data_IF_652995597328
#
_entry.id   IF_652995597328
#
_cell.length_a   1.000
_cell.length_b   1.000
_cell.length_c   1.000
_cell.angle_alpha   90.00
_cell.angle_beta   90.00
_cell.angle_gamma   90.00
#
_symmetry.space_group_name_H-M   'P 1'
#
loop_
_entity.id
_entity.type
_entity.pdbx_description
1 polymer ?
#
# COMPACT_ATOMS: atom_id res chain seq x y z
N UNK A 1 19.83 -17.85 13.24
CA UNK A 1 20.44 -17.05 12.36
C UNK A 1 21.63 -18.16 11.19
N UNK A 2 21.59 -17.86 9.89
CA UNK A 2 21.96 -19.00 9.09
C UNK A 2 22.67 -17.89 8.03
N UNK A 3 24.16 -18.57 7.70
CA UNK A 3 24.84 -17.80 6.56
C UNK A 3 24.31 -19.04 5.53
N UNK A 4 24.18 -18.10 4.28
CA UNK A 4 23.52 -18.73 2.96
C UNK A 4 25.31 -18.59 2.09
N UNK A 5 26.12 -19.37 1.53
CA UNK A 5 26.94 -19.25 0.77
C UNK A 5 26.67 -18.59 -0.59
N UNK A 6 25.49 -18.86 -1.39
CA UNK A 6 25.03 -18.79 -2.66
C UNK A 6 23.93 -17.78 -2.57
N UNK A 7 23.77 -16.81 -1.67
CA UNK A 7 22.95 -15.46 -1.50
C UNK A 7 23.81 -14.68 -1.12
N UNK A 8 23.80 -13.20 -1.53
CA UNK A 8 24.69 -12.10 -0.51
C UNK A 8 23.51 -11.93 0.59
N UNK A 9 23.83 -10.90 1.27
CA UNK A 9 23.59 -10.48 2.78
C UNK A 9 21.59 -9.88 1.59
N UNK A 10 20.85 -9.87 2.75
CA UNK A 10 19.30 -9.18 2.69
C UNK A 10 19.56 -7.83 2.76
N UNK A 11 20.35 -7.52 3.08
CA UNK A 11 20.70 -6.09 3.27
C UNK A 11 21.71 -5.30 2.05
N UNK A 12 21.63 -4.86 1.77
CA UNK A 12 22.91 -4.40 0.54
C UNK A 12 22.39 -2.71 0.12
N UNK A 13 23.18 -2.16 0.62
CA UNK A 13 22.88 -0.21 0.90
C UNK A 13 23.14 0.08 -0.61
N UNK A 14 23.86 -0.78 -1.17
CA UNK A 14 24.36 -0.12 -3.06
C UNK A 14 22.93 -0.01 -3.57
N UNK A 15 21.90 -0.97 -3.27
CA UNK A 15 21.01 -1.13 -3.57
C UNK A 15 19.76 -0.40 -3.38
N UNK A 16 19.66 -0.26 -2.11
CA UNK A 16 18.88 0.96 -1.39
C UNK A 16 18.49 2.07 -1.38
N UNK A 17 20.12 2.90 -2.12
CA UNK A 17 19.70 4.30 -2.10
C UNK A 17 19.41 4.59 -3.68
N UNK A 18 19.55 3.80 -5.16
CA UNK A 18 18.46 4.08 -5.66
C UNK A 18 17.01 3.66 -5.64
N UNK A 19 17.01 2.85 -5.00
CA UNK A 19 15.16 2.38 -4.77
C UNK A 19 14.46 4.13 -3.76
N UNK A 20 15.49 4.49 -3.04
CA UNK A 20 14.65 5.41 -2.29
C UNK A 20 14.73 6.73 -2.73
N UNK A 21 15.96 7.25 -4.11
CA UNK A 21 15.79 7.49 -5.09
C UNK A 21 14.29 7.68 -6.32
N UNK A 22 14.23 6.58 -6.46
CA UNK A 22 12.94 6.44 -7.13
C UNK A 22 11.97 6.83 -6.54
N UNK A 23 11.52 5.89 -5.62
CA UNK A 23 10.45 6.39 -4.39
C UNK A 23 10.12 8.09 -4.18
N UNK A 24 11.44 8.47 -3.66
CA UNK A 24 11.32 9.98 -3.55
C UNK A 24 10.99 10.69 -4.48
N UNK A 25 10.98 10.49 -5.96
CA UNK A 25 10.92 10.83 -7.07
C UNK A 25 9.55 10.79 -7.17
N UNK A 26 9.27 9.51 -7.47
CA UNK A 26 7.41 9.17 -7.66
C UNK A 26 6.48 10.17 -6.56
N UNK A 27 6.65 9.65 -5.36
CA UNK A 27 6.24 10.51 -4.23
C UNK A 27 6.06 11.68 -4.05
N UNK A 28 6.78 12.51 -4.48
CA UNK A 28 7.22 14.22 -5.19
C UNK A 28 5.58 14.51 -5.15
N UNK A 29 4.92 15.34 -4.27
CA UNK A 29 3.89 16.15 -4.27
C UNK A 29 2.82 14.96 -3.72
N UNK A 30 2.64 13.57 -3.88
CA UNK A 30 1.82 13.06 -3.31
C UNK A 30 1.44 13.23 -1.94
N UNK A 31 0.33 13.55 -1.47
CA UNK A 31 -0.04 13.33 -0.36
C UNK A 31 -0.69 11.56 0.50
N UNK A 32 -0.29 11.41 1.60
CA UNK A 32 -0.72 10.19 2.27
C UNK A 32 -1.44 10.34 3.24
N UNK A 33 -2.46 9.82 3.33
CA UNK A 33 -3.43 9.30 4.87
C UNK A 33 -3.50 8.07 5.03
N UNK A 34 -3.73 8.11 6.54
CA UNK A 34 -4.15 6.84 7.15
C UNK A 34 -5.45 7.04 7.43
N UNK A 35 -6.49 6.86 6.69
CA UNK A 35 -7.86 7.15 6.62
C UNK A 35 -8.48 5.92 6.31
N UNK A 36 -9.56 5.37 7.16
CA UNK A 36 -10.87 4.69 6.13
C UNK A 36 -11.42 5.59 5.62
N UNK A 37 -11.43 4.60 4.07
CA UNK A 37 -12.15 4.82 2.66
C UNK A 37 -13.53 5.98 3.03
N UNK A 38 -14.13 5.35 4.31
CA UNK A 38 -15.59 5.90 4.40
C UNK A 38 -15.33 7.22 5.11
N UNK A 39 -14.04 8.03 5.12
CA UNK A 39 -13.50 9.29 5.29
C UNK A 39 -13.04 9.67 4.42
N UNK A 40 -12.30 9.42 3.81
CA UNK A 40 -10.93 9.60 2.85
C UNK A 40 -12.40 9.66 1.23
N UNK A 41 -12.93 9.27 0.98
CA UNK A 41 -13.89 9.23 -0.12
C UNK A 41 -14.04 10.53 -0.54
N UNK A 42 -15.21 10.99 0.49
CA UNK A 42 -15.77 12.30 0.48
C UNK A 42 -15.07 13.93 0.48
N UNK A 43 -14.18 13.29 1.49
CA UNK A 43 -12.75 14.32 1.92
C UNK A 43 -12.49 14.88 0.28
N UNK A 44 -12.27 13.97 -0.65
CA UNK A 44 -11.81 14.26 -1.70
C UNK A 44 -12.65 14.24 -3.03
N UNK A 45 -13.75 13.41 -2.95
CA UNK A 45 -15.18 13.99 -4.21
C UNK A 45 -15.09 15.40 -4.31
N UNK A 46 -14.34 15.61 -5.66
CA UNK A 46 -14.82 16.72 -6.38
C UNK A 46 -15.04 16.81 -7.87
N UNK A 47 -15.33 17.61 -8.82
CA UNK A 47 -15.89 17.12 -10.61
C UNK A 47 -14.80 17.39 -10.69
N UNK A 48 -13.84 17.16 -10.41
CA UNK A 48 -12.02 17.14 -11.20
C UNK A 48 -11.28 15.89 -10.59
N UNK A 49 -11.88 15.14 -9.68
CA UNK A 49 -10.91 14.29 -9.13
C UNK A 49 -11.60 12.86 -9.67
N UNK A 50 -10.37 12.08 -10.12
CA UNK A 50 -10.29 11.11 -10.35
C UNK A 50 -9.90 10.06 -9.41
N UNK A 51 -10.58 8.98 -8.73
CA UNK A 51 -10.74 7.90 -8.03
C UNK A 51 -9.94 6.66 -8.73
N UNK A 52 -9.34 6.15 -8.50
CA UNK A 52 -8.63 4.87 -8.35
C UNK A 52 -9.07 3.96 -7.24
N UNK A 53 -9.62 2.81 -7.11
CA UNK A 53 -9.75 2.33 -6.13
C UNK A 53 -9.92 0.62 -6.18
N UNK A 54 -8.54 0.05 -5.55
CA UNK A 54 -8.56 -1.22 -5.02
C UNK A 54 -8.90 -2.20 -3.81
N UNK A 55 -9.76 -2.00 -3.57
CA UNK A 55 -10.71 -2.72 -2.87
C UNK A 55 -10.20 -4.28 -2.34
N UNK A 56 -10.16 -4.16 -0.80
CA UNK A 56 -10.35 -5.76 -0.61
C UNK A 56 -10.93 -6.53 -1.69
N UNK A 57 -10.06 -7.84 -2.13
CA UNK A 57 -11.47 -8.87 -2.82
C UNK A 57 -11.91 -9.68 -2.38
N UNK A 58 -13.08 -9.98 -2.32
CA UNK A 58 -13.89 -11.13 -1.74
C UNK A 58 -13.51 -12.61 -1.66
N UNK A 59 -13.42 -13.05 -0.45
CA UNK A 59 -12.26 -14.57 -0.50
C UNK A 59 -11.05 -14.03 -0.16
N UNK A 60 -10.39 -12.91 -0.01
CA UNK A 60 -9.09 -12.60 -0.21
C UNK A 60 -8.67 -11.87 1.45
N UNK A 61 -9.43 -11.30 2.12
CA UNK A 61 -10.01 -10.46 2.93
C UNK A 61 -8.43 -10.68 4.18
N UNK A 62 -7.88 -12.20 4.67
CA UNK A 62 -6.77 -11.94 4.60
C UNK A 62 -5.33 -11.56 4.42
N UNK A 63 -5.34 -11.18 3.22
CA UNK A 63 -4.43 -10.64 2.47
C UNK A 63 -3.85 -9.55 2.72
N UNK A 64 -4.78 -8.49 3.20
CA UNK A 64 -4.40 -6.90 3.87
C UNK A 64 -3.97 -7.25 4.96
N UNK A 65 -4.18 -8.06 6.13
CA UNK A 65 -4.04 -8.18 7.03
C UNK A 65 -5.24 -8.47 7.80
N UNK A 66 -4.94 -9.27 9.32
CA UNK A 66 -5.95 -9.99 9.75
C UNK A 66 -6.57 -9.05 10.08
N UNK A 67 -7.98 -9.85 10.47
CA UNK A 67 -9.19 -8.67 11.00
C UNK A 67 -9.24 -7.61 10.55
N UNK A 68 -8.64 -6.74 9.48
CA UNK A 68 -9.32 -6.01 9.07
C UNK A 68 -10.51 -5.50 8.23
N UNK A 69 -10.70 -6.60 7.33
CA UNK A 69 -11.63 -6.57 6.62
C UNK A 69 -12.75 -7.89 6.86
N UNK A 70 -13.64 -7.73 6.68
CA UNK A 70 -14.61 -8.66 7.55
C UNK A 70 -15.90 -8.96 6.11
N UNK A 71 -16.47 -10.50 6.02
CA UNK A 71 -17.23 -10.52 5.03
C UNK A 71 -18.44 -10.06 4.87
N UNK A 72 -18.85 -9.45 6.08
CA UNK A 72 -19.63 -8.42 6.05
C UNK A 72 -19.52 -6.95 5.56
N UNK A 73 -18.51 -6.71 5.28
CA UNK A 73 -18.02 -5.19 4.44
C UNK A 73 -18.44 -5.27 3.11
N UNK A 74 -18.60 -6.22 2.34
CA UNK A 74 -18.77 -6.75 1.03
C UNK A 74 -20.55 -6.86 0.56
N UNK A 75 -21.29 -7.00 2.01
CA UNK A 75 -23.29 -7.18 1.95
C UNK A 75 -23.40 -5.47 1.81
N UNK A 76 -24.49 -5.54 0.63
CA UNK A 76 -25.27 -4.55 0.47
C UNK A 76 -26.15 -3.99 1.01
#
# INVERSE_FOLDING_TARGET
FGVSKDRGGRFDFTKIAPILEDVYERLSGVTIENLSFEKFIPRYDKSTTLFYIDPPYYTNENDYGKDLFKRSDFEV
#
